data_IF_965896835106
#
_entry.id   IF_965896835106
#
_cell.length_a   1.000
_cell.length_b   1.000
_cell.length_c   1.000
_cell.angle_alpha   90.00
_cell.angle_beta   90.00
_cell.angle_gamma   90.00
#
_symmetry.space_group_name_H-M   'P 1'
#
loop_
_entity.id
_entity.type
_entity.pdbx_description
1 polymer ?
#
# COMPACT_ATOMS: atom_id res chain seq x y z
N UNK A 1 -10.94 -4.45 11.61
CA UNK A 1 -10.74 -3.35 12.10
C UNK A 1 -9.06 -3.23 11.58
N UNK A 2 -8.42 -2.20 11.98
CA UNK A 2 -7.45 -1.56 11.58
C UNK A 2 -6.53 -2.04 12.73
N UNK A 3 -5.69 -2.52 12.52
CA UNK A 3 -3.91 -2.93 13.60
C UNK A 3 -3.27 -1.65 13.52
N UNK A 4 -3.47 -1.32 14.61
CA UNK A 4 -2.60 0.11 15.42
C UNK A 4 -1.10 -0.47 15.80
N UNK A 5 -0.74 -1.57 16.14
CA UNK A 5 0.23 -1.84 16.84
C UNK A 5 1.16 -2.95 15.54
N UNK A 6 1.14 -2.31 13.82
CA UNK A 6 1.23 -3.17 13.15
C UNK A 6 2.29 -2.59 12.49
N UNK A 7 3.84 -3.26 12.24
CA UNK A 7 4.84 -1.95 12.56
C UNK A 7 5.18 -2.80 10.56
N UNK A 8 4.86 -1.49 9.36
CA UNK A 8 5.12 -2.52 8.01
C UNK A 8 7.19 -2.62 8.29
N UNK A 9 7.37 -3.61 7.64
CA UNK A 9 8.55 -3.87 6.52
C UNK A 9 9.16 -3.26 5.69
N UNK A 10 10.38 -3.02 5.53
CA UNK A 10 10.79 -1.99 4.61
C UNK A 10 10.06 -1.45 3.29
N UNK A 11 9.88 -2.74 2.59
CA UNK A 11 9.21 -3.07 1.61
C UNK A 11 7.66 -2.57 1.03
N UNK A 12 6.78 -3.20 2.41
CA UNK A 12 5.39 -2.02 2.74
C UNK A 12 5.43 -0.70 3.02
N UNK A 13 6.55 -0.18 4.09
CA UNK A 13 6.49 1.44 3.64
C UNK A 13 6.84 1.76 2.14
N UNK A 14 7.70 1.38 1.54
CA UNK A 14 8.09 1.87 0.34
C UNK A 14 6.77 1.65 -0.65
N UNK A 15 5.59 0.90 -0.42
CA UNK A 15 4.16 0.58 -0.81
C UNK A 15 3.40 1.58 -0.23
N UNK A 16 3.15 2.06 0.95
CA UNK A 16 2.70 2.67 1.48
C UNK A 16 3.04 3.98 1.11
N UNK A 17 4.51 4.87 1.12
CA UNK A 17 5.04 5.95 0.02
C UNK A 17 3.99 6.13 -1.35
N UNK A 18 4.75 5.25 -2.26
CA UNK A 18 3.91 5.40 -3.64
C UNK A 18 2.18 4.98 -3.23
N UNK A 19 1.69 4.73 -2.38
CA UNK A 19 0.03 4.59 -2.69
C UNK A 19 -0.27 6.14 -1.91
N UNK A 20 0.61 6.95 -1.21
CA UNK A 20 0.40 8.08 -0.57
C UNK A 20 0.70 9.33 -1.53
N UNK A 21 1.48 8.86 -2.86
CA UNK A 21 1.81 10.14 -3.55
C UNK A 21 0.37 10.81 -4.22
N UNK A 22 0.81 12.49 -4.47
CA UNK A 22 -0.31 13.07 -5.10
C UNK A 22 -1.11 13.75 -3.55
N UNK A 23 -1.43 12.90 -2.25
CA UNK A 23 -1.98 13.07 -1.03
C UNK A 23 -1.76 14.69 -1.24
N UNK A 24 -0.75 15.45 -1.36
CA UNK A 24 -0.48 16.60 -1.04
C UNK A 24 -1.06 17.44 -2.45
N UNK A 25 -1.12 17.06 -3.31
CA UNK A 25 -1.32 17.64 -4.80
C UNK A 25 -2.46 17.91 -5.65
N UNK A 26 -3.51 17.26 -4.52
CA UNK A 26 -5.01 17.65 -5.12
C UNK A 26 -4.98 16.29 -6.36
N UNK A 27 -3.83 15.62 -6.76
CA UNK A 27 -4.73 14.92 -7.38
C UNK A 27 -5.49 13.29 -6.84
N UNK A 28 -6.10 12.54 -7.75
CA UNK A 28 -6.21 11.15 -7.65
C UNK A 28 -5.54 10.53 -6.95
N UNK A 29 -5.41 9.95 -5.68
CA UNK A 29 -4.11 9.55 -4.99
C UNK A 29 -4.66 7.95 -4.47
N UNK A 30 -3.57 7.69 -3.50
CA UNK A 30 -4.22 6.72 -2.19
C UNK A 30 -4.64 4.90 -3.54
N UNK A 31 -4.47 5.34 -4.49
CA UNK A 31 -4.49 4.21 -5.51
C UNK A 31 -3.42 3.00 -6.56
N UNK A 32 -3.30 1.65 -6.35
CA UNK A 32 -1.98 1.23 -7.03
C UNK A 32 -2.35 -0.14 -7.29
N UNK A 33 -2.20 -0.68 -8.54
CA UNK A 33 -2.19 -2.02 -9.00
C UNK A 33 -0.79 -2.57 -8.66
N UNK A 34 -0.79 -4.31 -8.71
CA UNK A 34 0.96 -4.42 -8.21
C UNK A 34 1.97 -4.47 -9.43
N UNK A 35 1.31 -4.08 -10.58
CA UNK A 35 2.09 -4.26 -11.90
C UNK A 35 2.70 -2.59 -11.91
N UNK A 36 2.18 -1.35 -11.34
CA UNK A 36 2.96 -0.21 -10.89
C UNK A 36 3.79 -0.34 -9.54
N UNK A 37 3.43 -1.32 -8.97
CA UNK A 37 4.20 -1.56 -7.80
C UNK A 37 5.81 -1.96 -7.88
N UNK A 38 5.54 -3.30 -9.18
CA UNK A 38 6.70 -3.97 -9.11
C UNK A 38 7.90 -2.85 -10.30
N UNK A 39 6.79 -1.82 -10.91
CA UNK A 39 7.84 -1.36 -11.88
C UNK A 39 8.52 -0.39 -11.06
N UNK A 40 7.76 0.26 -10.21
CA UNK A 40 8.24 1.25 -9.09
C UNK A 40 9.53 1.10 -8.59
N UNK A 41 9.14 -0.13 -7.81
CA UNK A 41 10.19 -0.84 -6.96
C UNK A 41 11.01 -1.71 -7.25
N UNK A 42 11.10 -1.85 -8.53
CA UNK A 42 11.69 -2.72 -9.37
C UNK A 42 11.78 -4.39 -8.60
N UNK A 43 11.14 -4.39 -8.35
CA UNK A 43 10.86 -5.72 -7.50
C UNK A 43 9.65 -6.97 -8.19
N UNK A 44 10.07 -8.26 -7.91
CA UNK A 44 9.03 -9.15 -8.12
C UNK A 44 7.77 -9.08 -8.09
N UNK A 45 6.58 -9.84 -8.71
CA UNK A 45 5.26 -9.47 -7.80
C UNK A 45 5.17 -10.35 -7.25
N UNK A 46 5.73 -11.17 -7.01
CA UNK A 46 5.29 -12.29 -5.68
C UNK A 46 6.03 -11.57 -4.51
N UNK A 47 6.76 -10.47 -4.19
CA UNK A 47 7.17 -9.65 -3.19
C UNK A 47 6.13 -8.79 -2.95
N UNK A 48 5.94 -8.01 -4.10
CA UNK A 48 4.57 -7.63 -3.95
C UNK A 48 3.56 -7.56 -3.20
N UNK A 49 3.20 -8.68 -3.79
CA UNK A 49 1.70 -9.87 -3.35
C UNK A 49 2.18 -9.90 -1.96
N UNK A 50 2.69 -10.21 -1.29
CA UNK A 50 3.17 -10.55 -0.31
C UNK A 50 3.34 -9.40 0.87
N UNK A 51 3.85 -8.51 0.89
CA UNK A 51 3.71 -6.87 0.73
C UNK A 51 2.03 -6.23 1.33
N UNK A 52 1.30 -6.36 -0.19
CA UNK A 52 0.37 -6.12 0.22
C UNK A 52 -0.76 -6.84 0.97
N UNK A 53 -0.25 -8.42 0.69
CA UNK A 53 -1.26 -8.93 1.94
C UNK A 53 -1.28 -8.60 3.25
N UNK A 54 0.21 -8.37 3.80
CA UNK A 54 0.40 -8.14 5.17
C UNK A 54 -0.56 -6.97 5.47
N UNK A 55 0.21 -5.83 4.42
CA UNK A 55 -0.69 -4.41 4.61
C UNK A 55 -2.52 -4.58 4.36
N UNK A 56 -3.22 -5.65 3.99
CA UNK A 56 -4.19 -5.88 4.17
C UNK A 56 -4.73 -6.52 5.42
N UNK A 57 -4.25 -7.59 5.39
CA UNK A 57 -4.65 -8.29 6.85
C UNK A 57 -4.25 -7.51 8.12
N UNK A 58 -3.77 -6.33 7.80
CA UNK A 58 -3.39 -5.10 8.92
C UNK A 58 -4.22 -4.15 8.96
N UNK A 59 -5.61 -3.93 7.69
CA UNK A 59 -6.10 -3.03 7.60
C UNK A 59 -5.75 -1.49 6.89
N UNK A 60 -4.25 -1.36 6.58
CA UNK A 60 -3.54 -0.27 6.20
C UNK A 60 -3.92 -0.20 4.70
N UNK A 61 -4.10 -0.83 4.41
CA UNK A 61 -4.56 -1.23 2.62
C UNK A 61 -5.64 -2.05 2.26
N UNK A 62 -6.45 -1.47 1.27
CA UNK A 62 -7.69 -2.21 0.84
C UNK A 62 -7.58 -3.04 -0.26
N UNK A 63 -7.97 -4.56 -0.53
CA UNK A 63 -8.31 -4.46 -2.01
C UNK A 63 -9.44 -4.59 -2.29
N UNK A 64 -10.02 -2.91 -3.34
CA UNK A 64 -10.79 -2.72 -3.54
C UNK A 64 -11.32 -3.84 -4.79
N UNK A 65 -11.10 -4.40 -5.65
CA UNK A 65 -11.33 -5.06 -6.62
C UNK A 65 -9.55 -6.24 -7.04
N UNK A 66 -10.24 -6.97 -8.18
CA UNK A 66 -9.23 -7.61 -8.86
C UNK A 66 -8.05 -7.07 -9.32
N UNK A 67 -6.84 -6.92 -8.61
CA UNK A 67 -6.00 -6.15 -8.82
C UNK A 67 -5.75 -5.01 -8.78
N UNK A 68 -6.52 -4.40 -8.06
CA UNK A 68 -6.67 -3.16 -7.98
C UNK A 68 -6.60 -2.62 -6.09
N UNK A 69 -5.70 -1.75 -5.60
CA UNK A 69 -5.48 -1.79 -4.05
C UNK A 69 -6.01 -0.58 -4.24
N UNK A 70 -6.16 0.27 -2.56
CA UNK A 70 -6.41 1.36 -1.92
C UNK A 70 -5.60 1.62 -0.46
N UNK A 71 -5.20 2.49 -0.16
CA UNK A 71 -4.62 3.25 0.89
C UNK A 71 -6.19 3.32 1.94
N UNK A 72 -5.83 2.85 2.77
CA UNK A 72 -7.32 3.22 4.12
C UNK A 72 -6.73 4.15 4.75
N UNK A 73 -5.76 4.15 5.98
CA UNK A 73 -4.69 4.35 6.80
C UNK A 73 -3.89 4.13 7.25
N UNK A 74 -2.61 5.10 7.80
CA UNK A 74 -1.50 4.96 8.67
C UNK A 74 -1.29 5.54 9.98
N UNK A 75 -2.19 4.61 10.85
CA UNK A 75 -1.80 4.76 12.09
C UNK A 75 -1.20 5.85 13.07
N UNK A 76 0.21 5.87 12.16
CA UNK A 76 0.90 6.80 13.20
C UNK A 76 1.09 8.48 12.55
N UNK A 77 0.90 8.33 11.79
CA UNK A 77 0.19 9.66 11.09
C UNK A 77 -0.92 10.29 11.78
N UNK A 78 -1.62 9.55 12.36
CA UNK A 78 -2.77 10.58 13.48
C UNK A 78 -2.34 10.98 14.95
#
# INVERSE_FOLDING_TARGET
MVNKDFEPDDRQEAILDILKEGREDGEPWGYANPKRLEEALETRRQYINRALRGLVDAGWVEKVNRGLYCFVTDPREE
#
